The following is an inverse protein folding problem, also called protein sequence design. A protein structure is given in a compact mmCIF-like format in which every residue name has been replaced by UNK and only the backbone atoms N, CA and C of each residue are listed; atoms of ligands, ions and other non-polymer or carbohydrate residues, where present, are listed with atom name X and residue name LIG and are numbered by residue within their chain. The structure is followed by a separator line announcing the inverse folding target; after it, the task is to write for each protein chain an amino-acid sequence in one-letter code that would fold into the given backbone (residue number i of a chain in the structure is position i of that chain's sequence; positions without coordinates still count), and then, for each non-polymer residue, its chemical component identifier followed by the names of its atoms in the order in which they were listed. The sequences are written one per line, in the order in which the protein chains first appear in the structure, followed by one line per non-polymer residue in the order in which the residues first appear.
data_IF_762414502239
#
_entry.id   IF_762414502239
#
_cell.length_a   1.000
_cell.length_b   1.000
_cell.length_c   1.000
_cell.angle_alpha   90.00
_cell.angle_beta   90.00
_cell.angle_gamma   90.00
#
_symmetry.space_group_name_H-M   'P 1'
#
loop_
_entity.id
_entity.type
_entity.pdbx_description
1 polymer ?
#
# COMPACT_ATOMS: atom_id res chain seq x y z
N UNK A 1 17.18 -11.73 -8.69
CA UNK A 1 16.83 -11.18 -7.38
C UNK A 1 15.84 -11.96 -6.69
N UNK A 2 15.16 -12.32 -7.68
CA UNK A 2 13.85 -13.51 -7.19
C UNK A 2 14.06 -14.63 -6.32
N UNK A 3 15.38 -15.45 -7.06
CA UNK A 3 15.47 -16.79 -6.35
C UNK A 3 16.82 -16.06 -4.72
N UNK A 4 17.26 -14.73 -4.68
CA UNK A 4 17.96 -14.49 -3.16
C UNK A 4 16.83 -14.42 -2.08
N UNK A 5 15.82 -13.33 -3.02
CA UNK A 5 13.95 -13.52 -2.44
C UNK A 5 13.85 -14.98 -1.25
N UNK A 6 13.34 -16.24 -2.58
CA UNK A 6 12.64 -16.51 -2.29
C UNK A 6 13.41 -17.51 -1.13
N UNK A 7 15.14 -17.52 -1.16
CA UNK A 7 15.49 -18.10 -0.06
C UNK A 7 15.76 -17.69 1.23
N UNK A 8 15.07 -16.52 1.24
CA UNK A 8 14.72 -15.36 2.23
C UNK A 8 12.93 -15.70 2.61
N UNK A 9 12.89 -16.44 2.10
CA UNK A 9 11.02 -16.80 2.07
C UNK A 9 9.87 -15.31 1.87
N UNK A 10 10.61 -14.73 1.14
CA UNK A 10 10.06 -13.33 0.67
C UNK A 10 9.77 -13.91 -0.60
N UNK A 11 8.20 -13.60 -1.14
CA UNK A 11 7.47 -13.49 -2.54
C UNK A 11 7.40 -12.13 -2.73
N UNK A 12 8.02 -11.98 -3.88
CA UNK A 12 8.16 -10.65 -4.70
C UNK A 12 6.56 -10.43 -5.71
N UNK A 13 5.61 -9.76 -4.97
CA UNK A 13 4.86 -9.35 -6.07
C UNK A 13 4.68 -8.04 -7.14
N UNK A 14 4.54 -8.31 -8.31
CA UNK A 14 4.83 -6.98 -8.80
C UNK A 14 3.97 -7.00 -10.40
N UNK A 15 3.65 -5.58 -10.66
CA UNK A 15 2.85 -5.81 -12.09
C UNK A 15 3.59 -6.05 -13.07
N UNK A 16 2.81 -6.56 -14.05
CA UNK A 16 3.32 -6.97 -15.62
C UNK A 16 4.13 -5.82 -16.26
N UNK A 17 5.19 -5.61 -16.56
CA UNK A 17 6.17 -4.66 -17.20
C UNK A 17 5.96 -5.56 -18.67
N UNK A 18 5.94 -4.77 -19.79
CA UNK A 18 6.55 -5.03 -21.41
C UNK A 18 7.47 -5.94 -21.66
N UNK A 19 8.51 -6.46 -20.74
CA UNK A 19 9.59 -6.64 -20.88
C UNK A 19 9.57 -8.56 -20.10
N UNK A 20 8.67 -8.61 -19.34
CA UNK A 20 8.26 -9.84 -18.28
C UNK A 20 7.67 -10.75 -18.99
N UNK A 21 8.15 -12.19 -19.01
CA UNK A 21 7.52 -13.05 -19.03
C UNK A 21 6.00 -13.29 -18.79
N UNK A 22 4.47 -13.29 -18.80
CA UNK A 22 3.92 -13.31 -18.70
C UNK A 22 3.51 -15.18 -17.73
N UNK A 23 4.01 -14.49 -16.64
CA UNK A 23 3.96 -15.26 -15.38
C UNK A 23 1.97 -15.56 -14.75
N UNK A 24 1.40 -16.56 -14.62
CA UNK A 24 -0.23 -17.11 -14.29
C UNK A 24 0.24 -16.63 -12.72
N UNK A 25 -0.38 -15.17 -12.41
CA UNK A 25 -0.53 -14.09 -11.35
C UNK A 25 -1.60 -14.81 -10.64
N UNK A 26 -1.42 -15.21 -9.18
CA UNK A 26 -2.71 -15.69 -8.16
C UNK A 26 -3.75 -14.09 -8.62
N UNK A 27 -5.29 -14.66 -8.81
CA UNK A 27 -6.24 -13.46 -8.32
C UNK A 27 -6.22 -12.56 -7.05
N UNK A 28 -5.76 -12.78 -6.12
CA UNK A 28 -5.27 -12.13 -4.78
C UNK A 28 -3.94 -11.53 -5.15
N UNK A 29 -2.97 -11.68 -5.95
CA UNK A 29 -2.06 -10.73 -5.98
C UNK A 29 -2.16 -9.88 -7.06
N UNK A 30 -3.02 -9.88 -8.00
CA UNK A 30 -3.48 -8.85 -9.21
C UNK A 30 -4.74 -8.43 -8.69
N UNK A 31 -5.45 -8.44 -7.23
CA UNK A 31 -5.85 -7.69 -6.70
C UNK A 31 -5.63 -6.61 -6.08
N UNK A 32 -4.20 -7.57 -5.45
CA UNK A 32 -4.01 -6.37 -4.25
C UNK A 32 -2.70 -5.65 -5.21
N UNK A 33 -2.45 -5.72 -6.21
CA UNK A 33 -1.79 -4.60 -7.12
C UNK A 33 -2.49 -3.85 -7.46
N UNK A 34 -4.16 -3.86 -8.36
CA UNK A 34 -4.91 -2.85 -8.37
C UNK A 34 -5.40 -2.52 -7.29
N UNK A 35 -5.06 -2.46 -6.22
CA UNK A 35 -5.85 -2.08 -4.81
C UNK A 35 -4.32 -0.91 -4.43
N UNK A 36 -3.23 -1.25 -4.91
CA UNK A 36 -2.56 -0.25 -4.28
C UNK A 36 -2.14 1.25 -4.17
N UNK A 37 -2.68 1.74 -4.93
CA UNK A 37 -3.47 3.38 -5.01
C UNK A 37 -4.06 3.11 -3.93
N UNK A 38 -4.55 2.84 -2.89
CA UNK A 38 -4.77 2.83 -1.82
C UNK A 38 -4.02 3.09 -0.70
N UNK A 39 -2.98 2.33 -0.60
CA UNK A 39 -2.13 2.76 0.18
C UNK A 39 -1.29 3.52 -0.28
N UNK A 40 -0.89 4.26 -1.47
CA UNK A 40 -0.57 5.52 -2.17
C UNK A 40 -1.25 6.79 -1.82
N UNK A 41 -2.59 7.12 -1.44
CA UNK A 41 -3.68 7.83 -1.54
C UNK A 41 -3.35 8.04 0.24
N UNK A 42 -3.30 7.18 0.77
CA UNK A 42 -2.77 7.06 2.50
C UNK A 42 -1.75 7.55 2.81
N UNK A 43 -0.48 6.94 2.22
CA UNK A 43 0.70 7.68 2.64
C UNK A 43 0.43 9.26 1.78
N UNK A 44 -0.06 9.23 0.52
CA UNK A 44 -0.12 10.61 0.29
C UNK A 44 -0.74 11.64 1.51
N UNK A 45 -1.45 11.36 1.96
CA UNK A 45 -3.02 11.63 2.95
C UNK A 45 -1.42 12.38 4.02
N UNK A 46 -1.05 11.31 4.46
CA UNK A 46 -0.12 11.03 5.59
C UNK A 46 0.97 12.28 5.54
N UNK A 47 1.50 12.02 4.64
CA UNK A 47 2.79 13.14 3.76
C UNK A 47 2.69 14.79 4.19
N UNK A 48 1.31 14.94 3.62
CA UNK A 48 0.46 16.36 3.58
C UNK A 48 0.14 16.48 5.47
N UNK A 49 -0.44 15.59 6.16
CA UNK A 49 -0.90 15.88 7.39
C UNK A 49 0.33 15.81 8.48
N UNK A 50 1.47 14.96 7.83
CA UNK A 50 2.73 14.93 8.93
C UNK A 50 3.60 15.81 8.65
N UNK A 51 3.16 16.89 7.55
CA UNK A 51 4.47 17.85 6.81
C UNK A 51 5.58 17.09 6.53
N UNK A 52 5.57 15.42 6.74
CA UNK A 52 7.00 15.04 6.23
C UNK A 52 7.68 15.40 4.83
N UNK A 53 7.19 15.91 3.64
CA UNK A 53 7.70 16.05 2.35
C UNK A 53 8.15 17.43 2.69
N UNK A 54 8.36 18.31 3.50
CA UNK A 54 8.79 19.54 3.85
C UNK A 54 9.43 19.68 5.13
N UNK A 55 9.65 18.79 6.14
CA UNK A 55 10.14 19.12 7.20
C UNK A 55 11.66 18.31 7.30
N UNK A 56 12.93 18.91 7.37
CA UNK A 56 14.30 18.72 7.32
C UNK A 56 14.06 17.78 8.84
N UNK A 57 13.95 16.65 9.25
CA UNK A 57 13.70 16.60 10.22
C UNK A 57 15.49 15.90 10.82
N UNK A 58 15.14 17.27 12.20
CA UNK A 58 16.75 16.82 12.65
C UNK A 58 16.91 15.89 13.64
N UNK A 59 15.84 15.28 13.83
CA UNK A 59 15.49 13.93 14.89
C UNK A 59 14.36 12.94 14.54
N UNK A 60 14.58 11.81 14.58
CA UNK A 60 13.90 10.63 14.63
C UNK A 60 13.24 10.51 15.23
N UNK A 61 13.02 10.86 16.69
CA UNK A 61 11.86 10.95 17.58
C UNK A 61 10.93 11.75 16.78
N UNK A 62 11.05 12.78 17.01
CA UNK A 62 9.86 13.61 16.34
C UNK A 62 9.30 13.33 15.04
N UNK A 63 9.77 12.97 13.97
CA UNK A 63 8.96 11.94 13.08
C UNK A 63 8.56 10.96 13.03
N UNK A 64 8.59 9.97 13.97
CA UNK A 64 7.97 9.02 14.53
C UNK A 64 6.39 9.50 15.64
N UNK A 65 6.99 10.17 16.80
CA UNK A 65 5.54 11.19 16.60
C UNK A 65 4.75 12.03 15.93
N UNK A 66 5.13 12.71 14.64
CA UNK A 66 4.25 13.07 13.79
C UNK A 66 3.36 12.13 13.26
N UNK A 67 4.48 11.20 12.69
CA UNK A 67 3.62 9.78 12.31
C UNK A 67 2.44 8.86 12.79
N UNK A 68 2.99 9.08 14.21
CA UNK A 68 1.53 8.69 14.64
C UNK A 68 0.68 9.21 14.86
N UNK A 69 0.52 11.03 14.94
CA UNK A 69 -0.15 11.57 15.47
C UNK A 69 -1.35 11.81 13.62
N UNK A 70 -0.29 11.73 12.68
CA UNK A 70 -0.77 11.55 11.40
C UNK A 70 -1.94 10.55 11.07
N UNK A 71 -1.58 9.40 11.97
CA UNK A 71 -2.08 7.83 11.94
C UNK A 71 -3.52 8.28 12.66
N UNK A 72 -3.46 8.41 14.10
CA UNK A 72 -4.51 8.94 14.93
C UNK A 72 -5.62 9.87 14.30
N UNK A 73 -4.85 11.17 13.87
CA UNK A 73 -5.41 11.98 13.15
C UNK A 73 -6.13 11.59 11.74
N UNK A 74 -6.00 10.87 11.08
CA UNK A 74 -6.81 9.85 10.25
C UNK A 74 -7.72 8.86 10.57
N UNK A 75 -7.63 8.08 11.76
CA UNK A 75 -8.60 7.22 12.23
C UNK A 75 -9.82 7.81 12.86
N UNK A 76 -9.98 9.52 13.08
CA UNK A 76 -11.05 10.12 13.11
C UNK A 76 -11.40 11.33 12.35
N UNK A 77 -10.65 10.85 10.72
CA UNK A 77 -11.06 11.51 9.88
C UNK A 77 -12.58 10.55 9.11
N UNK A 78 -13.12 11.07 8.97
CA UNK A 78 -15.06 10.88 8.34
C UNK A 78 -15.13 10.32 7.08
N UNK A 79 -13.83 11.35 6.13
CA UNK A 79 -13.52 10.39 4.91
C UNK A 79 -12.83 9.66 4.60
N UNK A 80 -12.82 8.31 4.76
CA UNK A 80 -12.14 7.35 4.91
C UNK A 80 -12.02 6.77 3.14
N UNK A 81 -10.96 6.60 2.27
CA UNK A 81 -10.80 6.79 1.20
C UNK A 81 -11.51 5.58 0.89
N UNK A 82 -13.04 4.93 0.34
CA UNK A 82 -13.69 3.79 0.10
C UNK A 82 -13.62 3.52 -0.96
N UNK A 83 -13.40 2.36 -0.93
CA UNK A 83 -13.10 1.35 -2.92
C UNK A 83 -14.34 1.77 -3.15
N UNK A 84 -14.66 1.76 -4.39
CA UNK A 84 -16.30 1.22 -5.02
C UNK A 84 -15.72 -0.20 -5.44
N UNK A 85 -15.55 -1.15 -4.65
CA UNK A 85 -15.63 -2.28 -5.45
C UNK A 85 -16.53 -3.09 -6.33
N UNK A 86 -15.88 -3.15 -7.40
CA UNK A 86 -16.69 -3.96 -8.59
C UNK A 86 -17.24 -5.16 -7.74
N UNK A 87 -18.07 -5.76 -8.16
CA UNK A 87 -19.02 -6.83 -7.86
C UNK A 87 -17.82 -7.88 -8.01
N UNK A 88 -17.31 -8.08 -8.68
CA UNK A 88 -16.06 -9.13 -9.26
C UNK A 88 -15.15 -9.11 -7.69
N UNK A 89 -14.70 -8.26 -7.00
CA UNK A 89 -14.01 -8.15 -6.45
C UNK A 89 -14.27 -8.95 -4.64
N UNK A 90 -16.00 -8.72 -4.33
CA UNK A 90 -16.15 -9.04 -3.87
C UNK A 90 -16.30 -10.26 -3.47
N UNK A 91 -16.90 -11.04 -4.81
CA UNK A 91 -16.79 -12.56 -5.10
C UNK A 91 -15.66 -13.29 -4.70
N UNK A 92 -14.40 -12.76 -5.35
CA UNK A 92 -13.10 -13.45 -5.25
C UNK A 92 -13.12 -13.29 -3.33
N UNK A 93 -13.11 -12.06 -2.71
CA UNK A 93 -12.90 -12.00 -1.52
C UNK A 93 -13.77 -13.40 -0.60
N UNK A 94 -15.17 -13.35 -1.00
CA UNK A 94 -15.89 -14.07 -0.37
C UNK A 94 -15.60 -15.73 -1.08
N UNK A 95 -13.94 -15.98 -1.82
CA UNK A 95 -14.16 -17.28 -2.23
C UNK A 95 -12.26 -17.76 -1.49
N UNK A 96 -11.67 -17.05 -0.72
CA UNK A 96 -10.91 -17.20 0.79
C UNK A 96 -11.42 -17.62 2.34
#
# INVERSE_FOLDING_TARGET
MERKLANKGVILITGMKKNIKPNVMKSWDRLMLRKRFIIETVFDQLKNISQIKHFRHRRCISFMGNLLVGLIAYSFQSKKPSIKMTRFDKQVLMQI
#
